data_IF_329451292933
#
_entry.id   IF_329451292933
#
_cell.length_a   1.000
_cell.length_b   1.000
_cell.length_c   1.000
_cell.angle_alpha   90.00
_cell.angle_beta   90.00
_cell.angle_gamma   90.00
#
_symmetry.space_group_name_H-M   'P 1'
#
loop_
_entity.id
_entity.type
_entity.pdbx_description
1 polymer ?
#
# COMPACT_ATOMS: atom_id res chain seq x y z
N UNK A 1 -9.97 -14.28 -14.16
CA UNK A 1 -8.88 -14.19 -13.12
C UNK A 1 -9.72 -12.73 -12.21
N UNK A 2 -9.31 -13.41 -10.29
CA UNK A 2 -10.28 -12.73 -9.92
C UNK A 2 -9.15 -11.46 -8.90
N UNK A 3 -9.71 -10.64 -8.53
CA UNK A 3 -9.45 -9.52 -7.67
C UNK A 3 -9.31 -10.41 -6.31
N UNK A 4 -8.24 -10.66 -5.52
CA UNK A 4 -7.77 -11.59 -4.43
C UNK A 4 -7.47 -10.47 -3.45
N UNK A 5 -7.35 -11.30 -2.21
CA UNK A 5 -7.14 -11.18 -0.82
C UNK A 5 -5.69 -10.98 -0.92
N UNK A 6 -5.04 -9.84 -0.01
CA UNK A 6 -3.50 -9.73 0.27
C UNK A 6 -3.01 -10.57 1.04
N UNK A 7 -3.53 -11.32 2.00
CA UNK A 7 -3.42 -12.08 2.80
C UNK A 7 -2.26 -13.63 1.65
N UNK A 8 -2.89 -13.87 0.75
CA UNK A 8 -2.20 -14.91 -0.24
C UNK A 8 -1.01 -14.55 -0.84
N UNK A 9 -0.88 -13.29 -1.24
CA UNK A 9 -0.17 -12.44 -1.86
C UNK A 9 1.44 -12.20 -0.78
N UNK A 10 1.22 -11.91 0.70
CA UNK A 10 1.76 -11.47 1.86
C UNK A 10 2.86 -12.64 2.81
N UNK A 11 1.74 -13.81 2.33
CA UNK A 11 1.89 -15.17 3.23
C UNK A 11 3.26 -15.66 2.06
N UNK A 12 2.96 -15.87 0.66
CA UNK A 12 4.10 -16.11 -0.30
C UNK A 12 5.62 -15.17 -0.10
N UNK A 13 5.01 -14.11 0.01
CA UNK A 13 5.80 -12.94 0.04
C UNK A 13 6.85 -13.08 0.93
N UNK A 14 6.26 -13.55 2.70
CA UNK A 14 7.03 -13.62 3.74
C UNK A 14 7.79 -14.95 3.51
N UNK A 15 7.28 -16.04 2.92
CA UNK A 15 8.13 -16.99 2.82
C UNK A 15 9.39 -17.40 2.12
N UNK A 16 9.00 -16.75 0.92
CA UNK A 16 10.01 -16.27 -0.44
C UNK A 16 10.81 -15.45 0.03
N UNK A 17 10.94 -14.24 1.01
CA UNK A 17 11.70 -13.27 1.62
C UNK A 17 11.49 -11.97 0.47
N UNK A 18 10.50 -11.94 0.47
CA UNK A 18 10.60 -10.49 -0.75
C UNK A 18 9.40 -9.65 -0.30
N UNK A 19 8.99 -8.55 -0.76
CA UNK A 19 7.75 -7.91 -0.31
C UNK A 19 7.11 -7.63 -1.59
N UNK A 20 5.92 -7.36 -1.69
CA UNK A 20 5.03 -7.12 -2.73
C UNK A 20 4.95 -5.57 -2.63
N UNK A 21 5.32 -4.50 -3.21
CA UNK A 21 4.33 -3.32 -3.49
C UNK A 21 3.24 -3.06 -3.86
N UNK A 22 2.77 -2.29 -2.91
CA UNK A 22 1.33 -1.70 -3.08
C UNK A 22 1.38 -0.32 -3.26
N UNK A 23 0.60 -0.09 -4.55
CA UNK A 23 0.75 1.62 -5.43
C UNK A 23 -0.72 2.00 -5.30
N UNK A 24 -0.30 3.40 -4.63
CA UNK A 24 -1.89 4.28 -4.54
C UNK A 24 -1.92 4.38 -6.00
N UNK A 25 -3.70 4.20 -6.42
CA UNK A 25 -4.07 4.72 -7.66
C UNK A 25 -5.36 5.85 -7.58
N UNK A 26 -5.56 6.19 -8.31
CA UNK A 26 -6.46 7.68 -8.61
C UNK A 26 -6.91 7.58 -9.89
N UNK A 27 -6.71 7.09 -10.89
CA UNK A 27 -7.81 7.05 -12.08
C UNK A 27 -6.86 5.74 -13.04
N UNK A 28 -7.76 5.87 -14.16
CA UNK A 28 -7.40 4.63 -14.98
C UNK A 28 -6.08 4.87 -15.61
N UNK A 29 -5.81 5.61 -15.78
CA UNK A 29 -4.05 5.91 -16.46
C UNK A 29 -3.03 5.06 -14.78
N UNK A 30 -3.38 5.91 -13.82
CA UNK A 30 -2.15 4.78 -12.84
C UNK A 30 -2.59 3.56 -12.70
N UNK A 31 -3.51 3.32 -12.85
CA UNK A 31 -3.86 1.62 -12.43
C UNK A 31 -3.46 1.15 -14.20
N UNK A 32 -3.43 1.16 -15.04
CA UNK A 32 -3.18 1.06 -16.32
C UNK A 32 -1.32 0.96 -16.13
N UNK A 33 -1.11 2.41 -15.99
CA UNK A 33 0.84 2.27 -15.81
C UNK A 33 1.37 1.66 -14.84
N UNK A 34 0.73 0.68 -13.57
CA UNK A 34 0.99 0.28 -12.42
C UNK A 34 0.88 -1.55 -13.56
N UNK A 35 -0.25 -1.51 -13.89
CA UNK A 35 -0.78 -3.12 -14.18
C UNK A 35 0.31 -3.85 -15.33
N UNK A 36 0.30 -2.61 -16.25
CA UNK A 36 1.66 -2.98 -17.57
C UNK A 36 2.68 -3.24 -17.40
N UNK A 37 3.85 -2.84 -16.32
CA UNK A 37 4.70 -2.89 -15.65
C UNK A 37 4.47 -3.94 -14.73
N UNK A 38 3.81 -4.60 -13.80
CA UNK A 38 4.01 -5.47 -13.39
C UNK A 38 3.70 -6.69 -14.12
N UNK A 39 3.07 -6.95 -15.09
CA UNK A 39 2.63 -7.98 -16.23
C UNK A 39 3.74 -8.16 -16.67
N UNK A 40 4.95 -7.00 -17.04
CA UNK A 40 6.03 -7.10 -17.85
C UNK A 40 6.74 -7.76 -16.78
N UNK A 41 7.04 -7.50 -15.56
CA UNK A 41 8.18 -8.03 -15.23
C UNK A 41 7.57 -9.12 -14.01
N UNK A 42 6.32 -9.80 -14.36
CA UNK A 42 5.20 -11.02 -13.44
C UNK A 42 5.65 -11.01 -12.00
N UNK A 43 5.17 -9.47 -11.76
CA UNK A 43 5.40 -9.36 -10.13
C UNK A 43 3.89 -9.33 -9.34
N UNK A 44 3.78 -10.12 -8.77
CA UNK A 44 2.24 -9.50 -7.67
C UNK A 44 1.95 -8.12 -7.58
N UNK A 45 1.07 -7.86 -7.38
CA UNK A 45 0.56 -6.17 -7.17
C UNK A 45 -0.41 -6.39 -5.89
N UNK A 46 -0.25 -5.16 -5.62
CA UNK A 46 -1.56 -4.85 -4.57
C UNK A 46 -1.88 -3.27 -5.01
N UNK A 47 -3.17 -2.75 -5.28
CA UNK A 47 -3.55 -1.69 -5.96
C UNK A 47 -3.98 -1.16 -4.64
N UNK A 48 -3.68 -0.13 -4.24
CA UNK A 48 -4.50 0.61 -2.94
C UNK A 48 -5.52 2.43 -3.08
N UNK A 49 -6.08 2.29 -2.84
CA UNK A 49 -7.10 3.19 -2.65
C UNK A 49 -7.48 3.89 -1.08
N UNK A 50 -7.36 4.90 -1.01
CA UNK A 50 -7.60 5.60 0.36
C UNK A 50 -9.12 6.33 0.06
N UNK A 51 -9.62 6.42 1.18
CA UNK A 51 -10.80 7.28 0.86
C UNK A 51 -11.05 8.52 0.45
N UNK A 52 -10.34 9.38 0.09
CA UNK A 52 -9.60 10.73 -0.88
C UNK A 52 -9.87 9.58 -2.25
N UNK A 53 -9.15 8.91 -2.94
CA UNK A 53 -9.41 7.77 -3.89
C UNK A 53 -11.09 7.80 -3.95
N UNK A 54 -11.84 7.01 -3.41
CA UNK A 54 -13.20 6.70 -3.40
C UNK A 54 -14.28 7.81 -3.63
N UNK A 55 -13.59 8.97 -3.32
CA UNK A 55 -14.25 10.38 -3.55
C UNK A 55 -14.39 11.00 -4.75
N UNK A 56 -13.03 10.57 -5.09
CA UNK A 56 -12.54 11.12 -7.03
C UNK A 56 -13.33 10.79 -7.79
N UNK A 57 -13.37 8.93 -7.67
CA UNK A 57 -13.56 8.08 -8.52
C UNK A 57 -14.48 6.69 -7.99
N UNK A 58 -15.80 6.65 -8.35
CA UNK A 58 -16.49 5.36 -7.76
C UNK A 58 -15.61 4.55 -7.44
N UNK A 59 -16.00 3.42 -6.41
CA UNK A 59 -15.84 1.89 -6.03
C UNK A 59 -16.00 0.76 -7.56
N UNK A 60 -17.14 1.19 -7.54
CA UNK A 60 -17.52 0.32 -8.37
C UNK A 60 -16.79 0.56 -10.17
N UNK A 61 -16.68 2.01 -10.57
CA UNK A 61 -15.39 2.02 -11.72
C UNK A 61 -14.25 0.79 -11.62
N UNK A 62 -13.62 1.58 -10.17
CA UNK A 62 -11.90 1.31 -9.94
C UNK A 62 -12.13 -0.52 -10.20
N UNK A 63 -13.15 -1.03 -9.53
CA UNK A 63 -13.44 -2.50 -9.15
C UNK A 63 -13.56 -3.15 -10.52
N UNK A 64 -14.44 -2.46 -11.35
CA UNK A 64 -14.74 -2.94 -12.81
C UNK A 64 -13.33 -2.75 -13.85
N UNK A 65 -12.35 -1.85 -13.41
CA UNK A 65 -11.34 -1.11 -14.34
C UNK A 65 -10.35 -2.37 -14.01
N UNK A 66 -9.59 -2.85 -12.37
CA UNK A 66 -9.29 -4.44 -12.35
C UNK A 66 -9.20 -4.95 -12.56
N UNK A 67 -11.07 -5.26 -12.39
CA UNK A 67 -11.17 -6.52 -12.77
C UNK A 67 -10.97 -6.81 -14.41
N UNK A 68 -10.99 -5.81 -15.27
CA UNK A 68 -10.99 -5.91 -16.75
C UNK A 68 -9.53 -5.96 -17.10
N UNK A 69 -8.49 -5.39 -16.07
CA UNK A 69 -7.04 -5.13 -16.41
C UNK A 69 -6.07 -6.63 -15.81
N UNK A 70 -7.07 -7.22 -14.81
CA UNK A 70 -6.23 -8.51 -14.85
C UNK A 70 -6.46 -9.86 -15.27
N UNK A 71 -8.02 -9.20 -16.39
CA UNK A 71 -8.15 -10.14 -17.33
C UNK A 71 -7.39 -10.30 -18.52
N UNK A 72 -6.87 -9.01 -18.88
CA UNK A 72 -6.37 -8.63 -19.53
C UNK A 72 -4.53 -8.85 -19.82
N UNK A 73 -4.39 -8.59 -18.58
CA UNK A 73 -2.76 -8.94 -18.30
C UNK A 73 -2.57 -10.33 -17.61
N UNK A 74 -3.74 -11.04 -17.37
CA UNK A 74 -3.30 -12.62 -17.40
C UNK A 74 -2.46 -12.95 -15.73
N UNK A 75 -3.11 -11.91 -15.00
CA UNK A 75 -2.64 -11.86 -13.63
C UNK A 75 -3.47 -11.67 -12.57
N UNK A 76 -3.11 -12.13 -11.26
CA UNK A 76 -3.95 -11.65 -10.27
C UNK A 76 -3.28 -10.58 -9.33
N UNK A 77 -4.46 -9.48 -8.65
CA UNK A 77 -4.34 -8.44 -8.07
C UNK A 77 -4.97 -7.88 -6.90
N UNK A 78 -4.45 -7.57 -5.96
CA UNK A 78 -5.20 -7.32 -5.05
C UNK A 78 -5.72 -5.90 -4.77
N UNK A 79 -7.17 -5.51 -4.66
CA UNK A 79 -7.30 -4.34 -4.21
C UNK A 79 -8.13 -4.08 -2.42
N UNK A 80 -7.16 -2.85 -2.61
CA UNK A 80 -6.64 -2.63 -0.93
C UNK A 80 -7.31 -1.74 -0.40
N UNK A 81 -8.45 -1.45 0.71
CA UNK A 81 -8.72 0.22 1.17
C UNK A 81 -7.95 0.06 2.20
N UNK A 82 -7.14 1.05 1.62
CA UNK A 82 -5.98 2.18 2.06
C UNK A 82 -6.19 3.00 3.35
N UNK A 83 -5.75 3.01 4.81
CA UNK A 83 -6.24 4.13 5.73
C UNK A 83 -7.68 4.20 5.69
N UNK A 84 -8.87 3.69 5.88
CA UNK A 84 -9.66 3.89 5.97
C UNK A 84 -10.42 3.73 7.82
N UNK A 85 -10.97 4.17 8.22
CA UNK A 85 -11.29 4.51 9.59
C UNK A 85 -12.68 4.19 10.00
N UNK A 86 -13.78 3.37 9.44
CA UNK A 86 -14.81 3.31 9.23
C UNK A 86 -14.90 1.79 8.70
N UNK A 87 -15.68 1.34 10.06
CA UNK A 87 -16.69 -0.24 9.91
C UNK A 87 -17.76 -0.06 8.68
N UNK A 88 -17.82 0.93 8.72
CA UNK A 88 -19.34 1.08 7.83
C UNK A 88 -18.94 0.90 6.14
N UNK A 89 -18.13 1.58 6.23
CA UNK A 89 -17.25 2.22 5.18
C UNK A 89 -16.98 0.48 4.28
N UNK A 90 -15.66 0.29 5.36
CA UNK A 90 -15.22 -1.04 4.74
C UNK A 90 -16.06 -1.80 4.27
N UNK A 91 -17.63 -1.89 5.00
CA UNK A 91 -18.72 -3.39 4.91
C UNK A 91 -19.48 -2.93 3.42
N UNK A 92 -19.05 -1.81 3.05
CA UNK A 92 -20.16 -1.50 1.87
C UNK A 92 -18.78 -1.71 0.83
N UNK A 93 -17.99 -1.55 1.05
CA UNK A 93 -16.60 -1.83 -0.42
C UNK A 93 -16.24 -3.34 0.39
N UNK A 94 -16.27 -3.81 0.85
CA UNK A 94 -16.33 -5.45 1.01
C UNK A 94 -17.71 -6.15 0.35
N UNK A 95 -18.63 -5.44 0.86
CA UNK A 95 -19.75 -6.15 -0.22
C UNK A 95 -19.46 -5.94 -1.47
N UNK A 96 -19.35 -5.06 -2.40
CA UNK A 96 -19.52 -4.70 -3.63
C UNK A 96 -18.08 -5.64 -3.79
N UNK A 97 -17.52 -6.28 -3.50
CA UNK A 97 -16.19 -7.39 -4.07
C UNK A 97 -14.82 -7.11 -3.40
N UNK A 98 -14.45 -6.50 -2.71
CA UNK A 98 -13.23 -5.83 -1.88
C UNK A 98 -12.76 -6.92 -1.63
N UNK A 99 -11.29 -7.44 -1.26
CA UNK A 99 -11.35 -8.61 -0.15
C UNK A 99 -9.54 -8.55 0.08
N UNK A 100 -9.65 -6.69 0.22
CA UNK A 100 -8.53 -6.60 1.53
C UNK A 100 -8.78 -5.11 1.88
N UNK A 101 -8.69 -5.15 3.19
CA UNK A 101 -8.87 -3.60 4.04
C UNK A 101 -7.75 -3.93 5.40
N UNK A 102 -7.50 -2.01 5.31
CA UNK A 102 -7.09 -1.39 6.44
C UNK A 102 -7.89 -0.49 7.35
N UNK A 103 -8.04 -0.82 8.57
CA UNK A 103 -8.63 -0.33 9.53
C UNK A 103 -7.71 0.26 10.42
N UNK A 104 -7.15 1.71 10.14
CA UNK A 104 -6.87 2.41 10.64
C UNK A 104 -6.96 3.34 12.13
N UNK A 105 -6.82 2.53 12.96
CA UNK A 105 -6.80 3.13 14.23
C UNK A 105 -6.03 3.61 15.13
N UNK A 106 -4.74 3.57 14.64
CA UNK A 106 -3.39 4.06 15.17
C UNK A 106 -3.31 5.39 15.93
N UNK A 107 -4.39 6.50 15.65
CA UNK A 107 -4.90 7.73 16.17
C UNK A 107 -5.79 7.24 17.36
N UNK A 108 -5.92 6.14 17.65
CA UNK A 108 -6.68 5.93 19.28
C UNK A 108 -5.94 5.26 20.54
N UNK A 109 -5.91 5.16 21.32
CA UNK A 109 -5.66 4.38 22.38
C UNK A 109 -5.60 3.14 22.14
N UNK A 110 -4.84 2.24 22.74
CA UNK A 110 -4.25 1.05 21.96
C UNK A 110 -5.87 -0.11 22.37
N UNK A 111 -6.35 0.32 23.38
CA UNK A 111 -7.39 -0.58 23.66
C UNK A 111 -8.62 0.28 22.87
N UNK A 112 -8.60 1.24 22.49
CA UNK A 112 -9.88 1.49 21.32
C UNK A 112 -9.71 1.03 20.21
N UNK A 113 -8.09 0.89 19.58
CA UNK A 113 -7.70 0.46 18.70
C UNK A 113 -7.82 -0.75 18.09
N UNK A 114 -7.49 -1.71 19.54
CA UNK A 114 -8.04 -2.88 19.70
C UNK A 114 -9.16 -3.31 19.41
N UNK A 115 -10.11 -2.93 19.84
CA UNK A 115 -11.95 -3.09 19.68
C UNK A 115 -11.76 -2.51 18.22
N UNK A 116 -11.65 -1.30 17.30
CA UNK A 116 -12.04 -1.23 16.43
C UNK A 116 -12.18 -2.07 15.18
N UNK A 117 -9.97 -2.57 15.04
CA UNK A 117 -9.80 -3.46 14.22
C UNK A 117 -10.36 -4.92 15.15
N UNK A 118 -10.65 -5.39 16.14
CA UNK A 118 -10.79 -6.72 16.33
C UNK A 118 -12.55 -6.27 15.31
N UNK A 119 -13.65 -5.74 15.74
CA UNK A 119 -14.95 -5.62 15.00
C UNK A 119 -14.99 -5.62 13.22
N UNK A 120 -13.42 -5.12 12.48
CA UNK A 120 -13.37 -5.08 11.29
C UNK A 120 -13.14 -6.01 10.94
N UNK A 121 -11.81 -6.99 11.70
CA UNK A 121 -11.25 -8.23 11.49
C UNK A 121 -12.63 -9.41 11.74
N UNK A 122 -13.81 -9.63 12.96
CA UNK A 122 -14.72 -10.29 12.43
C UNK A 122 -15.66 -10.49 11.38
N UNK A 123 -16.01 -8.92 10.95
CA UNK A 123 -17.04 -8.88 9.58
C UNK A 123 -16.06 -9.66 8.26
N UNK A 124 -14.64 -8.90 8.10
CA UNK A 124 -14.10 -9.29 7.13
C UNK A 124 -13.60 -10.20 6.79
N UNK A 125 -13.41 -11.35 7.91
CA UNK A 125 -12.99 -12.78 7.84
C UNK A 125 -14.22 -13.51 7.61
N UNK A 126 -15.63 -13.34 7.55
CA UNK A 126 -16.81 -14.01 7.10
C UNK A 126 -16.68 -13.83 6.14
N UNK A 127 -16.15 -13.10 5.33
CA UNK A 127 -16.13 -12.49 3.68
C UNK A 127 -15.24 -12.62 2.91
N UNK A 128 -14.17 -13.58 3.44
CA UNK A 128 -13.16 -14.04 3.05
C UNK A 128 -11.76 -12.56 2.71
N UNK A 129 -11.76 -11.78 3.29
CA UNK A 129 -11.80 -10.36 2.90
C UNK A 129 -10.41 -10.29 4.33
N UNK A 130 -9.03 -10.16 3.67
CA UNK A 130 -7.71 -9.76 4.75
C UNK A 130 -8.27 -8.52 5.40
N UNK A 131 -7.37 -8.09 6.69
CA UNK A 131 -7.45 -6.90 7.31
C UNK A 131 -6.15 -6.91 7.39
N UNK A 132 -5.32 -5.29 6.94
CA UNK A 132 -4.41 -5.00 7.76
C UNK A 132 -4.49 -3.84 9.33
N UNK A 133 -3.87 -3.26 10.15
CA UNK A 133 -3.89 -2.55 10.90
C UNK A 133 -2.65 -2.01 10.63
N UNK A 134 -2.68 -0.86 11.65
CA UNK A 134 -1.47 0.29 12.19
C UNK A 134 -1.77 0.30 13.75
N UNK A 135 -0.25 0.29 14.25
CA UNK A 135 0.56 0.08 15.31
C UNK A 135 1.62 0.21 15.74
N UNK A 136 1.34 2.04 16.67
CA UNK A 136 2.43 3.11 16.49
C UNK A 136 1.71 4.02 15.91
N UNK A 137 2.24 5.39 15.47
CA UNK A 137 1.86 6.78 14.64
C UNK A 137 2.73 6.95 13.63
N UNK A 138 2.74 7.21 12.69
CA UNK A 138 3.12 7.56 11.37
C UNK A 138 3.02 8.97 11.70
N UNK A 139 3.86 10.11 11.39
CA UNK A 139 4.18 11.29 10.84
C UNK A 139 3.70 11.46 9.34
N UNK A 140 3.33 12.98 9.13
CA UNK A 140 3.40 13.45 8.00
C UNK A 140 1.88 13.48 6.79
N UNK A 141 1.92 12.94 5.66
CA UNK A 141 1.16 13.87 4.88
C UNK A 141 0.89 13.16 3.90
N UNK A 142 0.17 12.12 3.63
CA UNK A 142 -0.83 11.38 2.60
C UNK A 142 -2.37 11.38 2.09
N UNK A 143 -2.50 12.11 0.90
CA UNK A 143 -3.93 12.30 0.46
C UNK A 143 -4.56 13.48 1.67
N UNK A 144 -5.91 13.15 2.01
CA UNK A 144 -6.62 13.80 2.76
C UNK A 144 -6.00 14.03 4.05
N UNK A 145 -4.53 12.95 4.36
CA UNK A 145 -4.30 12.55 6.24
C UNK A 145 -3.32 13.67 6.62
N UNK A 146 -3.10 14.29 7.22
CA UNK A 146 -2.18 14.91 7.89
C UNK A 146 -1.85 15.01 9.39
N UNK A 147 -0.64 13.95 9.72
CA UNK A 147 -0.30 13.73 11.09
C UNK A 147 1.07 14.68 11.78
N UNK A 148 1.13 15.29 12.92
CA UNK A 148 2.22 16.53 13.22
C UNK A 148 3.32 15.33 13.50
N UNK A 149 4.45 15.40 13.30
CA UNK A 149 5.65 15.00 14.05
C UNK A 149 6.11 14.70 15.24
N UNK A 150 5.54 15.50 15.96
CA UNK A 150 5.51 15.66 17.75
C UNK A 150 4.51 14.66 17.72
N UNK A 151 3.07 13.97 17.12
CA UNK A 151 1.78 13.15 17.04
C UNK A 151 2.59 11.90 17.31
N UNK A 152 3.83 11.85 16.29
CA UNK A 152 4.27 9.89 16.04
C UNK A 152 5.03 9.78 17.03
N UNK A 153 4.89 8.35 17.35
CA UNK A 153 5.48 7.18 17.75
C UNK A 153 5.82 5.87 17.49
N UNK A 154 6.88 5.23 17.78
CA UNK A 154 7.30 4.42 17.27
C UNK A 154 6.45 2.82 18.35
N UNK A 155 6.41 1.94 17.10
CA UNK A 155 6.00 0.71 17.84
C UNK A 155 6.38 -0.02 18.76
N UNK A 156 6.00 -0.44 20.11
CA UNK A 156 6.30 -1.44 20.93
C UNK A 156 6.18 -3.18 20.26
N UNK A 157 7.11 -3.76 20.49
CA UNK A 157 7.58 -4.71 20.33
C UNK A 157 6.39 -6.02 20.84
N UNK A 158 6.21 -5.45 22.51
CA UNK A 158 5.29 -6.20 23.40
C UNK A 158 3.74 -6.11 22.98
N UNK A 159 3.58 -4.47 22.49
CA UNK A 159 2.29 -4.33 22.43
C UNK A 159 2.19 -4.70 21.02
N UNK A 160 2.91 -4.91 19.79
CA UNK A 160 2.83 -5.42 18.58
C UNK A 160 2.05 -6.73 18.80
N UNK A 161 2.48 -7.47 19.58
CA UNK A 161 2.65 -9.42 19.66
C UNK A 161 1.11 -9.14 20.43
N UNK A 162 1.20 -8.09 21.64
CA UNK A 162 -0.16 -8.66 22.33
C UNK A 162 -1.90 -7.82 21.37
N UNK A 163 -1.57 -7.02 20.38
CA UNK A 163 -2.48 -6.54 19.39
C UNK A 163 -2.30 -7.58 18.56
N UNK A 164 -1.57 -8.09 17.88
CA UNK A 164 -2.00 -9.20 16.67
C UNK A 164 -2.89 -10.20 17.60
N UNK A 165 -2.33 -10.63 18.95
CA UNK A 165 -3.33 -11.81 19.50
C UNK A 165 -4.76 -11.67 19.93
N UNK A 166 -4.74 -10.21 20.18
CA UNK A 166 -5.91 -9.76 20.60
C UNK A 166 -7.07 -9.25 19.33
N UNK A 167 -6.12 -8.93 17.92
CA UNK A 167 -7.33 -8.87 17.65
C UNK A 167 -7.12 -9.78 15.94
N UNK A 168 -6.45 -10.79 15.92
CA UNK A 168 -6.62 -11.67 14.53
C UNK A 168 -6.04 -10.84 13.07
N UNK A 169 -5.64 -9.65 13.10
CA UNK A 169 -5.24 -9.09 11.93
C UNK A 169 -4.28 -9.91 10.89
N UNK A 170 -4.40 -10.00 9.70
CA UNK A 170 -3.86 -10.59 8.42
C UNK A 170 -2.42 -10.24 8.46
N UNK A 171 -2.42 -8.85 9.00
CA UNK A 171 -0.94 -7.93 8.65
C UNK A 171 -1.05 -7.09 9.21
N UNK A 172 0.18 -5.97 10.04
CA UNK A 172 0.64 -5.16 10.65
C UNK A 172 1.64 -4.17 9.92
N UNK A 173 0.72 -2.57 10.23
CA UNK A 173 1.79 -2.10 9.66
C UNK A 173 2.73 -1.31 11.16
N UNK A 174 3.52 -0.97 11.15
CA UNK A 174 4.75 -0.16 12.37
C UNK A 174 5.12 0.65 11.73
N UNK A 175 5.21 1.71 12.78
CA UNK A 175 6.02 3.10 12.87
C UNK A 175 6.89 2.20 13.35
N UNK A 176 8.14 2.54 12.54
CA UNK A 176 9.81 2.23 12.75
C UNK A 176 10.74 3.41 12.21
N UNK A 177 9.89 4.55 12.25
CA UNK A 177 11.23 5.79 12.31
C UNK A 177 10.28 6.66 10.92
N UNK A 178 9.68 5.95 9.64
CA UNK A 178 9.12 6.21 8.36
C UNK A 178 7.76 7.54 8.58
N UNK A 179 7.64 8.22 7.79
CA UNK A 179 6.80 8.96 7.49
C UNK A 179 6.10 9.34 6.19
N UNK A 180 4.95 9.78 6.15
CA UNK A 180 4.28 10.07 4.89
C UNK A 180 4.86 11.08 4.15
N UNK A 181 4.97 10.74 2.82
CA UNK A 181 5.62 12.39 2.15
C UNK A 181 6.13 12.13 1.67
N UNK A 182 7.09 13.39 1.63
CA UNK A 182 8.99 13.76 0.95
C UNK A 182 9.53 13.77 2.18
N UNK A 183 10.79 13.13 2.44
CA UNK A 183 11.34 13.40 3.63
C UNK A 183 12.37 15.09 3.31
N UNK A 184 12.66 15.68 4.28
CA UNK A 184 13.78 16.66 3.86
C UNK A 184 15.18 16.37 4.44
N UNK A 185 15.02 15.21 4.97
CA UNK A 185 16.46 14.82 5.46
C UNK A 185 16.15 13.21 5.42
N UNK A 186 17.40 12.57 4.99
CA UNK A 186 17.26 10.91 5.25
C UNK A 186 16.79 10.78 6.66
N UNK A 187 15.44 9.82 6.36
CA UNK A 187 15.13 9.46 7.40
C UNK A 187 15.68 8.14 8.68
N UNK A 188 15.44 8.41 9.85
CA UNK A 188 16.17 7.27 10.94
C UNK A 188 15.69 5.86 10.66
N UNK A 189 15.07 5.21 10.34
CA UNK A 189 14.95 3.98 10.74
C UNK A 189 15.44 3.40 11.46
N UNK A 190 14.59 2.89 12.89
CA UNK A 190 14.94 1.89 13.86
C UNK A 190 14.87 0.18 13.24
N UNK A 191 15.97 -0.08 12.31
CA UNK A 191 15.65 -1.75 12.02
C UNK A 191 16.13 -2.49 13.31
N UNK A 192 16.46 -2.04 14.19
CA UNK A 192 16.58 -3.28 15.19
C UNK A 192 15.43 -3.11 15.68
N UNK A 193 14.61 -2.09 16.21
CA UNK A 193 12.77 -1.92 16.46
C UNK A 193 12.51 -2.68 16.03
N UNK A 194 12.59 -3.01 14.58
CA UNK A 194 11.77 -4.07 12.95
C UNK A 194 12.27 -5.53 13.55
N UNK A 195 13.42 -6.17 13.74
CA UNK A 195 13.62 -6.91 14.12
C UNK A 195 13.36 -7.92 15.17
N UNK A 196 12.96 -6.82 16.61
CA UNK A 196 12.85 -7.39 17.59
C UNK A 196 11.09 -7.39 16.98
N UNK A 197 10.47 -6.97 16.78
CA UNK A 197 8.94 -6.78 15.97
C UNK A 197 8.80 -7.79 15.67
N UNK A 198 9.54 -8.21 14.75
CA UNK A 198 9.41 -9.82 13.51
C UNK A 198 9.76 -10.93 15.00
N UNK A 199 10.52 -10.81 15.62
CA UNK A 199 10.67 -12.19 16.69
C UNK A 199 9.48 -12.25 17.91
N UNK A 200 8.23 -11.32 17.64
CA UNK A 200 7.42 -11.65 18.15
C UNK A 200 6.34 -11.51 17.86
N UNK A 201 5.99 -11.26 16.30
CA UNK A 201 4.88 -11.06 15.61
C UNK A 201 5.04 -12.20 14.17
N UNK A 202 3.82 -13.09 14.09
CA UNK A 202 4.20 -14.15 13.09
C UNK A 202 3.28 -13.20 11.68
N UNK A 203 2.56 -12.48 11.87
CA UNK A 203 1.89 -12.32 10.90
C UNK A 203 2.30 -11.07 9.78
N UNK A 204 2.57 -11.07 8.52
CA UNK A 204 3.17 -10.39 7.51
C UNK A 204 3.21 -8.72 8.16
N UNK A 205 4.18 -8.11 8.43
CA UNK A 205 5.18 -6.61 8.25
C UNK A 205 4.62 -5.92 6.97
N UNK A 206 4.19 -4.55 7.44
CA UNK A 206 3.98 -3.55 6.13
C UNK A 206 4.74 -2.43 6.62
N UNK A 207 5.14 -2.00 5.90
CA UNK A 207 6.01 -0.24 5.50
C UNK A 207 5.25 0.26 5.02
N UNK A 208 5.05 1.85 5.93
CA UNK A 208 4.12 2.79 5.41
C UNK A 208 5.18 3.98 4.94
N UNK A 209 5.22 4.92 4.71
CA UNK A 209 5.66 5.98 4.48
C UNK A 209 7.10 5.77 3.76
N UNK A 210 6.99 4.76 2.34
CA UNK A 210 8.26 4.32 1.46
C UNK A 210 9.14 5.44 0.30
N UNK A 211 8.44 5.93 0.31
CA UNK A 211 8.09 7.09 -0.60
C UNK A 211 9.64 8.30 -0.09
N UNK A 212 10.55 8.17 -1.03
CA UNK A 212 11.69 8.97 -0.70
C UNK A 212 12.41 8.10 0.58
N UNK A 213 12.25 7.08 0.30
CA UNK A 213 13.11 6.93 1.81
C UNK A 213 13.93 5.62 0.51
N UNK A 214 15.46 6.01 0.90
CA UNK A 214 16.93 5.31 0.50
C UNK A 214 16.56 3.47 -0.13
N UNK A 215 16.39 3.13 -1.14
CA UNK A 215 15.89 2.07 -1.77
C UNK A 215 16.92 1.19 -0.62
N UNK A 216 18.21 1.36 -0.47
CA UNK A 216 18.90 0.04 0.70
C UNK A 216 18.21 -0.30 1.74
N UNK A 217 17.46 1.22 2.43
CA UNK A 217 16.70 0.60 3.57
C UNK A 217 15.79 -0.21 3.46
N UNK A 218 15.17 0.25 2.27
CA UNK A 218 13.81 -0.26 1.71
C UNK A 218 14.27 -2.20 1.82
N UNK A 219 15.46 -2.16 1.46
CA UNK A 219 15.86 -3.32 1.13
C UNK A 219 16.20 -4.19 2.39
N UNK A 220 17.15 -3.45 3.73
CA UNK A 220 16.85 -4.02 4.89
C UNK A 220 15.70 -4.29 5.26
N UNK A 221 14.53 -3.39 5.24
CA UNK A 221 13.30 -3.76 6.07
C UNK A 221 12.90 -4.94 5.67
N UNK A 222 13.34 -5.07 4.38
CA UNK A 222 12.63 -6.64 3.70
C UNK A 222 13.24 -7.71 4.36
N UNK A 223 14.96 -7.40 4.57
CA UNK A 223 15.29 -8.35 4.78
C UNK A 223 15.19 -8.83 6.20
N UNK A 224 14.72 -7.81 7.57
CA UNK A 224 14.06 -7.91 8.49
C UNK A 224 12.18 -8.25 8.63
N UNK A 225 11.89 -8.63 7.60
CA UNK A 225 10.63 -9.38 7.54
C UNK A 225 9.49 -8.31 7.01
N UNK A 226 9.47 -7.21 6.54
CA UNK A 226 8.57 -6.43 5.79
C UNK A 226 8.56 -7.27 4.82
N UNK A 227 7.31 -7.53 4.26
CA UNK A 227 6.36 -7.98 3.33
C UNK A 227 5.13 -7.22 2.38
N UNK A 228 5.57 -6.07 2.68
CA UNK A 228 4.22 -5.48 1.59
C UNK A 228 5.05 -3.79 1.89
N UNK A 229 4.98 -3.25 1.16
CA UNK A 229 5.87 -1.81 0.79
C UNK A 229 5.05 -1.02 0.57
N UNK A 230 4.53 0.18 1.12
CA UNK A 230 3.33 1.08 0.20
C UNK A 230 4.38 2.28 -0.30
N UNK A 231 3.73 2.59 -1.41
CA UNK A 231 4.13 3.30 -2.33
C UNK A 231 3.08 4.22 -3.23
N UNK A 232 2.83 5.65 -2.55
CA UNK A 232 2.21 6.84 -2.78
C UNK A 232 2.91 8.13 -3.63
N UNK A 233 3.69 8.67 -2.90
CA UNK A 233 3.88 10.53 -3.09
C UNK A 233 4.84 9.99 -4.55
N UNK A 234 6.16 9.09 -4.48
CA UNK A 234 6.40 8.81 -5.91
C UNK A 234 6.15 8.76 -7.12
N UNK A 235 5.01 8.17 -7.29
CA UNK A 235 4.17 8.13 -8.39
C UNK A 235 3.25 8.93 -8.82
N UNK A 236 2.92 9.99 -7.63
CA UNK A 236 2.12 11.40 -8.39
C UNK A 236 3.38 12.13 -8.77
N UNK A 237 4.54 12.37 -8.16
CA UNK A 237 5.74 13.30 -8.39
C UNK A 237 6.00 12.79 -10.07
N UNK A 238 6.08 11.70 -10.28
CA UNK A 238 6.68 11.58 -11.10
C UNK A 238 5.64 12.13 -12.41
N UNK A 239 4.44 11.29 -12.36
CA UNK A 239 3.24 11.51 -13.00
C UNK A 239 3.16 13.07 -13.22
N UNK A 240 2.79 13.59 -12.45
CA UNK A 240 2.51 15.07 -12.74
C UNK A 240 3.99 16.01 -13.36
N UNK A 241 5.14 15.61 -12.70
CA UNK A 241 6.55 15.88 -13.08
C UNK A 241 6.52 15.83 -14.43
N UNK A 242 6.51 15.07 -15.21
CA UNK A 242 6.53 14.76 -16.65
C UNK A 242 5.20 15.25 -17.45
N UNK A 243 4.10 15.69 -16.74
CA UNK A 243 2.98 16.57 -17.29
C UNK A 243 3.01 17.91 -17.39
N UNK A 244 3.38 18.39 -15.89
CA UNK A 244 4.40 19.45 -16.31
C UNK A 244 5.29 19.79 -17.69
N UNK A 245 6.17 19.17 -17.45
CA UNK A 245 7.24 19.61 -18.50
C UNK A 245 6.79 19.10 -19.99
N UNK A 246 5.88 18.25 -19.81
CA UNK A 246 5.48 18.40 -21.75
C UNK A 246 4.07 19.58 -21.97
N UNK A 247 3.74 19.93 -20.97
CA UNK A 247 3.19 21.36 -21.19
C UNK A 247 3.94 22.40 -21.37
N UNK A 248 4.94 22.60 -21.04
CA UNK A 248 6.11 23.44 -21.19
C UNK A 248 6.47 23.05 -22.54
N UNK A 249 7.07 22.36 -22.97
CA UNK A 249 7.00 21.96 -24.45
C UNK A 249 6.23 21.98 -25.62
N UNK A 250 4.96 22.26 -24.77
CA UNK A 250 4.07 21.85 -25.59
C UNK A 250 2.59 22.75 -25.27
N UNK A 251 2.74 24.14 -25.56
CA UNK A 251 1.77 24.83 -24.70
C UNK A 251 0.38 25.30 -25.25
N UNK A 252 0.16 24.38 -26.60
CA UNK A 252 -1.09 24.36 -27.31
C UNK A 252 -1.30 23.20 -27.03
N UNK A 253 -0.86 22.23 -26.54
CA UNK A 253 -1.35 20.74 -26.56
C UNK A 253 -2.88 20.58 -25.71
N UNK A 254 -3.72 19.66 -26.12
CA UNK A 254 -4.98 19.57 -25.53
C UNK A 254 -5.71 18.31 -25.68
N UNK A 255 -4.82 17.40 -26.07
CA UNK A 255 -5.41 15.89 -26.63
C UNK A 255 -4.56 15.24 -25.01
N UNK A 256 -5.36 14.87 -24.29
CA UNK A 256 -5.16 14.06 -23.14
C UNK A 256 -4.44 12.46 -22.95
N UNK A 257 -4.68 11.90 -24.39
CA UNK A 257 -4.22 11.21 -25.04
C UNK A 257 -2.13 11.08 -24.58
N UNK A 258 -2.02 11.95 -25.78
CA UNK A 258 -0.61 12.93 -25.18
C UNK A 258 -0.20 13.05 -24.08
N UNK A 259 -0.65 13.83 -23.47
CA UNK A 259 0.01 14.47 -21.92
C UNK A 259 0.01 13.18 -20.71
N UNK A 260 -1.15 12.69 -20.50
CA UNK A 260 -1.47 11.44 -19.73
C UNK A 260 -0.14 10.39 -20.22
N UNK A 261 -0.11 10.02 -21.50
CA UNK A 261 0.83 8.99 -21.68
C UNK A 261 2.66 8.92 -21.59
N UNK A 262 2.79 10.60 -21.62
CA UNK A 262 4.26 10.91 -20.75
C UNK A 262 4.18 10.71 -19.25
N UNK A 263 3.03 11.37 -18.34
CA UNK A 263 2.84 10.74 -16.92
C UNK A 263 2.49 9.28 -16.80
N UNK A 264 2.30 8.33 -17.40
CA UNK A 264 2.32 7.11 -17.13
C UNK A 264 3.63 6.83 -17.22
N UNK A 265 4.56 6.77 -18.67
CA UNK A 265 5.77 6.53 -18.94
C UNK A 265 6.38 7.11 -17.91
N UNK A 266 6.83 8.01 -17.08
CA UNK A 266 7.29 8.67 -16.19
C UNK A 266 7.05 7.92 -14.31
N UNK A 267 5.84 6.99 -14.30
CA UNK A 267 5.56 7.14 -13.23
C UNK A 267 5.63 4.84 -13.28
N UNK A 268 5.63 4.45 -14.39
CA UNK A 268 6.29 3.13 -15.00
C UNK A 268 8.27 2.85 -14.47
N UNK A 269 8.59 3.95 -14.75
CA UNK A 269 10.17 3.70 -13.84
C UNK A 269 10.40 3.61 -12.57
N UNK A 270 9.05 4.54 -12.05
CA UNK A 270 9.48 4.35 -10.30
C UNK A 270 8.69 2.71 -9.60
N UNK A 271 7.46 2.66 -10.48
CA UNK A 271 6.59 0.81 -10.38
C UNK A 271 8.33 -0.24 -10.79
N UNK A 272 8.96 0.14 -11.59
CA UNK A 272 10.11 -0.84 -12.02
C UNK A 272 11.14 -0.65 -11.16
N UNK A 273 11.68 0.21 -10.83
CA UNK A 273 12.00 0.37 -9.85
C UNK A 273 11.85 -0.67 -7.93
N UNK A 274 11.00 -0.18 -7.88
CA UNK A 274 9.99 -0.69 -6.72
C UNK A 274 9.68 -1.99 -6.74
N UNK A 275 9.62 -2.46 -8.00
CA UNK A 275 9.17 -4.00 -7.86
C UNK A 275 11.18 -4.51 -8.04
N UNK A 276 11.86 -4.23 -8.47
CA UNK A 276 13.40 -4.81 -8.32
C UNK A 276 14.09 -4.54 -6.81
N UNK A 277 13.50 -3.24 -5.82
CA UNK A 277 13.52 -2.98 -4.84
C UNK A 277 12.85 -3.87 -3.60
N UNK A 278 12.00 -4.18 -3.87
CA UNK A 278 10.84 -5.57 -3.58
C UNK A 278 11.73 -6.83 -3.64
N UNK A 279 12.04 -7.20 -5.12
CA UNK A 279 12.58 -8.23 -5.09
C UNK A 279 11.29 -9.01 -5.67
N UNK A 280 10.10 -8.33 -5.93
CA UNK A 280 8.98 -9.26 -6.53
C UNK A 280 9.24 -9.32 -7.82
N UNK A 281 10.22 -9.05 -8.67
CA UNK A 281 10.45 -9.76 -10.03
C UNK A 281 9.99 -11.06 -10.43
N UNK A 282 9.47 -11.63 -11.25
CA UNK A 282 9.17 -13.18 -11.64
C UNK A 282 8.34 -14.43 -10.25
N UNK A 283 7.93 -13.34 -9.21
CA UNK A 283 6.92 -14.25 -8.11
C UNK A 283 5.60 -14.47 -8.92
N UNK A 284 5.44 -14.34 -9.84
CA UNK A 284 3.92 -14.88 -10.39
C UNK A 284 4.15 -16.15 -11.23
N UNK A 285 3.44 -17.41 -11.20
CA UNK A 285 3.65 -18.47 -12.14
C UNK A 285 2.87 -17.89 -13.70
N UNK A 286 3.68 -18.98 -14.44
CA UNK A 286 2.93 -18.43 -15.62
C UNK A 286 1.50 -19.08 -15.83
#
# INVERSE_FOLDING_TARGET
>A
MSIISTKYLLQDAQANGYAVPAYNIHNAETIQAILEVCSEMRSPVILAGTPGTFKHIALEEIYALCSAYSTTYNMPLALHLDHHESLDDIRRKVHAGVRSAMIDGSHFPFAENVKLVKSVVDFCHSQDCSVEAELGRLGGVEDDMSVDAESAFLTDPQEAKRFVELTGVDSLAVAIGTAHGLYSKTPKIDFQRLAEIREVVDVPLVLHGASDVPDEFVRRTIELGVTKVNVATELKIAFAGAVKAWFAENPQGNDPRYYMRVGMDAMKEVVRNKINVCGSANRISA
#
